data_IF_031413065715
#
_entry.id   IF_031413065715
#
_cell.length_a   1.000
_cell.length_b   1.000
_cell.length_c   1.000
_cell.angle_alpha   90.00
_cell.angle_beta   90.00
_cell.angle_gamma   90.00
#
_symmetry.space_group_name_H-M   'P 1'
#
loop_
_entity.id
_entity.type
_entity.pdbx_description
1 polymer ?
#
# COMPACT_ATOMS: atom_id res chain seq x y z
N UNK A 1 -12.58 -9.35 8.84
CA UNK A 1 -12.29 -8.64 8.35
C UNK A 1 -12.06 -7.00 9.52
N UNK A 2 -13.58 -7.24 10.25
CA UNK A 2 -13.23 -6.33 11.21
C UNK A 2 -11.44 -6.35 12.03
N UNK A 3 -11.11 -6.88 12.71
CA UNK A 3 -10.35 -7.25 13.46
C UNK A 3 -9.24 -6.49 13.00
N UNK A 4 -8.89 -6.82 11.75
CA UNK A 4 -7.95 -6.34 10.75
C UNK A 4 -8.27 -5.00 10.22
N UNK A 5 -9.44 -4.26 10.24
CA UNK A 5 -9.94 -3.01 9.72
C UNK A 5 -9.47 -2.26 11.38
N UNK A 6 -9.81 -2.56 12.27
CA UNK A 6 -9.45 -2.08 13.81
C UNK A 6 -7.72 -1.70 14.00
N UNK A 7 -7.04 -2.96 13.39
CA UNK A 7 -5.60 -3.12 13.35
C UNK A 7 -5.06 -1.62 12.46
N UNK A 8 -5.56 -1.55 11.33
CA UNK A 8 -5.29 -0.16 10.52
C UNK A 8 -5.54 1.01 11.08
N UNK A 9 -6.56 1.15 11.66
CA UNK A 9 -7.11 2.56 12.30
C UNK A 9 -5.56 2.50 13.28
N UNK A 10 -5.99 1.72 14.47
CA UNK A 10 -4.69 1.70 15.41
C UNK A 10 -3.44 1.74 14.78
N UNK A 11 -3.03 1.48 13.63
CA UNK A 11 -1.73 1.29 12.98
C UNK A 11 -1.31 3.27 12.22
N UNK A 12 -2.29 3.55 11.86
CA UNK A 12 -2.83 4.66 11.32
C UNK A 12 -2.43 5.97 12.53
N UNK A 13 -3.70 5.74 13.57
CA UNK A 13 -3.31 6.44 14.72
C UNK A 13 -1.96 6.64 15.55
N UNK A 14 -1.23 5.52 16.12
CA UNK A 14 0.03 5.46 15.83
C UNK A 14 0.68 6.09 15.57
N UNK A 15 1.02 5.97 13.86
CA UNK A 15 1.85 6.22 13.00
C UNK A 15 1.60 8.09 13.05
N UNK A 16 0.49 8.47 13.17
CA UNK A 16 0.17 10.04 13.08
C UNK A 16 0.40 10.59 14.58
N UNK A 17 0.23 9.96 16.08
CA UNK A 17 1.01 9.96 16.87
C UNK A 17 2.47 10.66 17.20
N UNK A 18 3.06 9.31 16.56
CA UNK A 18 4.68 9.63 16.12
C UNK A 18 4.83 10.61 15.46
N UNK A 19 4.66 10.76 14.45
CA UNK A 19 4.79 12.10 13.31
C UNK A 19 4.21 13.51 14.12
N UNK A 20 3.36 13.86 14.72
CA UNK A 20 2.53 14.79 15.50
C UNK A 20 3.55 14.89 16.26
N UNK A 21 4.32 13.94 17.56
CA UNK A 21 5.10 14.35 18.60
C UNK A 21 6.11 15.07 17.98
N UNK A 22 6.70 15.44 16.60
CA UNK A 22 8.12 16.03 15.89
C UNK A 22 9.59 15.75 16.83
N UNK A 23 10.14 15.94 17.11
CA UNK A 23 11.37 15.82 18.12
C UNK A 23 10.90 15.62 20.04
N UNK A 24 10.92 14.79 20.28
CA UNK A 24 10.56 14.40 21.30
C UNK A 24 11.77 14.84 22.47
N UNK A 25 12.81 14.76 21.73
CA UNK A 25 14.14 15.53 22.72
C UNK A 25 14.13 16.89 23.00
N UNK A 26 13.60 17.49 22.04
CA UNK A 26 13.40 19.05 22.45
C UNK A 26 12.68 19.57 23.94
N UNK A 27 11.80 18.71 24.48
CA UNK A 27 10.88 18.90 25.61
C UNK A 27 10.08 20.05 24.86
N UNK A 28 9.61 20.70 24.06
CA UNK A 28 8.47 20.98 23.15
C UNK A 28 7.68 20.72 22.70
N UNK A 29 6.43 20.87 22.54
CA UNK A 29 4.97 20.85 21.42
C UNK A 29 5.77 21.07 20.51
N UNK A 30 5.08 19.73 19.56
CA UNK A 30 5.42 19.96 17.65
C UNK A 30 5.38 21.68 17.19
N UNK A 31 3.64 21.84 17.59
CA UNK A 31 3.33 23.35 17.51
C UNK A 31 4.70 24.33 17.76
N UNK A 32 5.22 24.04 18.72
CA UNK A 32 6.45 25.17 19.05
C UNK A 32 7.44 24.50 18.87
N UNK A 33 7.68 23.58 18.09
CA UNK A 33 8.68 23.33 17.77
C UNK A 33 9.47 24.52 16.34
N UNK A 34 10.76 24.85 15.80
CA UNK A 34 11.10 24.85 14.55
C UNK A 34 10.85 23.96 13.79
N UNK A 35 9.87 24.92 12.37
CA UNK A 35 9.59 24.12 11.21
C UNK A 35 11.28 23.41 10.73
N UNK A 36 12.03 23.50 11.05
CA UNK A 36 13.45 22.91 10.47
C UNK A 36 13.61 21.95 11.34
N UNK A 37 13.41 22.40 12.47
CA UNK A 37 13.10 20.81 13.58
C UNK A 37 12.42 19.81 13.66
N UNK A 38 11.05 20.26 13.05
CA UNK A 38 9.86 19.43 12.93
C UNK A 38 10.09 18.79 11.68
N UNK A 39 10.47 19.41 10.61
CA UNK A 39 11.10 18.74 9.40
C UNK A 39 12.17 17.32 9.74
N UNK A 40 13.16 17.73 10.29
CA UNK A 40 14.24 16.74 10.76
C UNK A 40 13.72 15.45 11.01
N UNK A 41 12.63 16.26 12.13
CA UNK A 41 11.87 14.65 13.39
C UNK A 41 11.19 14.03 12.24
N UNK A 42 9.99 14.80 11.06
CA UNK A 42 9.34 13.63 10.13
C UNK A 42 9.89 13.03 9.49
N UNK A 43 11.46 13.65 9.17
CA UNK A 43 12.28 12.67 8.65
C UNK A 43 12.65 11.26 9.41
N UNK A 44 13.27 11.75 10.53
CA UNK A 44 14.08 10.69 11.15
C UNK A 44 12.38 9.50 11.59
N UNK A 45 11.55 10.14 11.98
CA UNK A 45 10.40 9.24 11.93
C UNK A 45 10.38 8.24 10.95
N UNK A 46 10.18 9.09 9.75
CA UNK A 46 9.81 8.27 8.54
C UNK A 46 10.94 7.33 8.15
N UNK A 47 11.65 7.04 9.02
CA UNK A 47 13.15 6.18 8.72
C UNK A 47 12.26 5.16 9.74
N UNK A 48 12.30 5.40 10.97
CA UNK A 48 12.03 4.36 12.18
C UNK A 48 10.89 3.71 12.00
N UNK A 49 9.86 4.21 10.94
CA UNK A 49 8.28 3.48 11.35
C UNK A 49 8.05 2.93 9.85
N UNK A 50 9.07 3.24 8.52
CA UNK A 50 9.55 2.73 7.74
C UNK A 50 10.29 1.14 8.09
N UNK A 51 10.91 1.07 8.96
CA UNK A 51 12.00 -0.05 9.33
C UNK A 51 11.00 -0.90 10.26
N UNK A 52 10.61 -0.47 11.17
CA UNK A 52 8.97 -1.31 12.06
C UNK A 52 8.51 -2.02 10.83
N UNK A 53 7.33 -1.22 10.17
CA UNK A 53 6.57 -1.48 9.15
C UNK A 53 7.34 -2.54 8.52
N UNK A 54 8.74 -2.58 7.55
CA UNK A 54 9.04 -3.65 6.77
C UNK A 54 9.71 -4.84 7.72
N UNK A 55 10.14 -4.60 9.18
CA UNK A 55 10.46 -5.51 9.90
C UNK A 55 9.21 -6.72 10.69
N UNK A 56 8.13 -5.96 10.63
CA UNK A 56 6.65 -6.46 11.15
C UNK A 56 5.88 -7.03 9.74
N UNK A 57 7.04 -6.77 8.33
CA UNK A 57 6.36 -7.45 7.10
C UNK A 57 7.34 -9.22 6.41
N UNK A 58 8.47 -9.04 7.32
CA UNK A 58 9.18 -10.20 6.77
C UNK A 58 9.45 -10.94 8.42
N UNK A 59 8.54 -10.47 9.23
CA UNK A 59 8.81 -11.15 11.24
C UNK A 59 7.65 -12.74 10.31
N UNK A 60 6.41 -13.13 9.89
CA UNK A 60 5.57 -14.23 9.98
C UNK A 60 6.33 -14.95 9.11
N UNK A 61 6.87 -14.70 7.76
CA UNK A 61 7.94 -15.50 6.91
C UNK A 61 8.61 -16.23 7.51
N UNK A 62 9.63 -15.34 8.35
CA UNK A 62 10.45 -16.03 9.33
C UNK A 62 9.95 -17.21 10.39
N UNK A 63 8.72 -16.78 10.82
CA UNK A 63 8.36 -18.12 12.03
C UNK A 63 7.61 -19.06 11.63
N UNK A 64 7.56 -19.37 10.44
CA UNK A 64 7.14 -20.08 9.37
C UNK A 64 8.47 -21.50 9.00
N UNK A 65 9.48 -20.67 9.20
CA UNK A 65 10.73 -21.68 8.63
C UNK A 65 11.32 -22.81 10.06
N UNK A 66 12.11 -23.15 9.72
CA UNK A 66 13.04 -24.38 10.75
C UNK A 66 14.57 -23.99 10.22
N UNK A 67 14.34 -23.03 11.86
CA UNK A 67 15.86 -22.83 11.90
C UNK A 67 16.71 -24.46 12.78
N UNK A 68 18.16 -23.83 12.00
CA UNK A 68 18.87 -24.89 12.59
C UNK A 68 18.90 -25.13 14.25
N UNK A 69 18.96 -23.99 14.71
CA UNK A 69 19.33 -23.67 16.73
C UNK A 69 17.91 -24.52 16.70
N UNK A 70 16.95 -24.49 16.45
CA UNK A 70 15.74 -25.16 17.06
C UNK A 70 15.24 -25.75 15.57
N UNK A 71 15.70 -27.10 15.40
CA UNK A 71 14.93 -27.76 14.62
C UNK A 71 13.40 -28.53 14.73
N UNK A 72 13.18 -28.79 16.16
CA UNK A 72 11.92 -29.51 16.35
C UNK A 72 11.32 -28.62 17.13
N UNK A 73 11.55 -27.29 17.02
CA UNK A 73 10.21 -26.23 17.53
C UNK A 73 10.11 -25.01 16.96
N UNK A 74 9.04 -24.64 16.78
CA UNK A 74 8.41 -23.19 16.02
C UNK A 74 9.54 -22.23 16.62
N UNK A 75 9.74 -21.42 15.56
CA UNK A 75 10.73 -20.08 16.48
C UNK A 75 10.03 -19.55 17.25
N UNK A 76 10.48 -18.38 18.22
CA UNK A 76 9.89 -17.67 18.76
C UNK A 76 10.19 -16.45 17.92
N UNK A 77 8.62 -15.60 17.98
CA UNK A 77 8.13 -14.12 17.79
C UNK A 77 9.70 -13.59 17.97
N UNK A 78 10.25 -13.30 19.43
CA UNK A 78 11.54 -12.55 19.96
C UNK A 78 12.94 -13.47 19.58
N UNK A 79 13.06 -14.21 18.58
CA UNK A 79 14.37 -15.13 18.42
C UNK A 79 14.32 -14.53 16.79
N UNK A 80 13.03 -14.48 15.86
CA UNK A 80 13.14 -14.24 14.67
C UNK A 80 13.31 -12.82 14.78
N UNK A 81 12.58 -12.21 15.38
CA UNK A 81 12.62 -10.50 16.17
C UNK A 81 14.67 -9.96 16.07
N UNK A 82 14.88 -10.60 17.08
CA UNK A 82 16.27 -10.29 17.58
C UNK A 82 17.62 -10.80 16.20
N UNK A 83 17.49 -11.83 15.71
CA UNK A 83 18.15 -12.35 14.24
C UNK A 83 18.00 -11.37 13.37
N UNK A 84 16.35 -10.74 12.64
CA UNK A 84 16.39 -9.92 12.15
C UNK A 84 16.94 -8.23 12.12
N UNK A 85 16.58 -7.99 13.40
CA UNK A 85 17.58 -6.48 13.58
C UNK A 85 19.27 -6.83 13.72
N UNK A 86 19.48 -7.97 14.38
CA UNK A 86 20.93 -7.98 14.14
C UNK A 86 21.48 -7.46 12.75
N UNK A 87 20.81 -8.50 11.46
CA UNK A 87 20.94 -8.36 10.04
C UNK A 87 20.62 -7.24 9.44
N UNK A 88 19.85 -6.61 9.91
CA UNK A 88 19.35 -5.40 9.38
C UNK A 88 19.95 -4.03 9.30
N UNK A 89 20.13 -3.72 10.75
CA UNK A 89 20.85 -3.09 11.72
C UNK A 89 22.05 -2.09 10.66
N UNK A 90 23.20 -2.51 9.91
CA UNK A 90 23.66 -1.59 9.48
C UNK A 90 23.23 -0.95 7.99
N UNK A 91 22.22 -1.14 7.98
CA UNK A 91 21.16 -0.69 6.50
C UNK A 91 20.05 0.16 7.24
N UNK A 92 19.87 0.19 8.72
CA UNK A 92 18.91 0.81 9.55
C UNK A 92 20.37 2.17 9.70
N UNK A 93 21.21 2.06 10.17
CA UNK A 93 22.36 3.47 9.97
C UNK A 93 22.43 3.81 8.91
N UNK A 94 22.58 3.24 7.59
CA UNK A 94 22.49 4.24 6.53
C UNK A 94 21.66 4.69 6.00
N UNK A 95 20.21 3.85 6.56
CA UNK A 95 19.07 4.57 6.17
C UNK A 95 18.83 6.01 7.00
N UNK A 96 19.04 5.97 8.36
CA UNK A 96 19.02 6.94 8.82
C UNK A 96 19.65 8.31 8.75
N UNK A 97 21.06 7.96 8.42
CA UNK A 97 21.82 9.00 8.36
C UNK A 97 21.98 9.63 7.03
N UNK A 98 21.23 8.81 6.05
CA UNK A 98 20.82 9.86 5.10
C UNK A 98 19.78 10.41 5.27
N UNK A 99 18.37 10.25 6.19
CA UNK A 99 17.53 10.70 6.22
C UNK A 99 17.59 12.23 7.37
N UNK A 100 18.73 12.18 7.79
CA UNK A 100 19.29 12.94 9.00
C UNK A 100 20.44 14.14 8.00
N UNK A 101 20.94 13.72 6.89
CA UNK A 101 21.61 14.31 5.88
C UNK A 101 20.46 15.32 5.16
N UNK A 102 19.97 14.61 4.95
CA UNK A 102 18.84 15.00 3.72
C UNK A 102 18.08 16.09 4.67
N UNK A 103 17.46 16.13 5.87
CA UNK A 103 17.19 16.98 6.78
C UNK A 103 18.16 18.73 6.63
N UNK A 104 19.78 18.53 6.98
CA UNK A 104 20.43 19.32 7.06
C UNK A 104 20.48 19.95 5.75
N UNK A 105 20.53 19.17 4.86
CA UNK A 105 20.66 20.17 3.59
C UNK A 105 19.53 20.79 3.41
N UNK A 106 18.32 20.24 3.32
CA UNK A 106 17.42 21.27 3.19
C UNK A 106 17.02 22.50 4.43
N UNK A 107 17.79 22.14 5.33
CA UNK A 107 18.08 23.10 6.40
C UNK A 107 18.79 24.56 6.35
N UNK A 108 19.85 24.16 5.75
CA UNK A 108 21.34 24.58 5.75
C UNK A 108 21.56 25.22 3.44
N UNK A 109 20.66 24.78 3.07
CA UNK A 109 20.59 25.26 1.69
C UNK A 109 19.40 25.68 1.09
N UNK A 110 19.36 27.25 0.91
CA UNK A 110 18.20 27.68 0.16
C UNK A 110 17.71 27.08 -1.51
N UNK A 111 18.38 26.62 -2.11
CA UNK A 111 18.55 25.53 -2.65
C UNK A 111 17.56 24.62 -3.47
N UNK A 112 17.24 23.87 -2.04
CA UNK A 112 16.22 22.86 -2.28
C UNK A 112 14.35 23.70 -2.12
N UNK A 113 14.53 24.83 -2.17
CA UNK A 113 13.73 25.09 -1.57
C UNK A 113 13.25 26.66 -3.24
N UNK A 114 14.04 27.00 -3.69
CA UNK A 114 14.26 27.53 -4.53
C UNK A 114 14.37 27.09 -5.81
N UNK A 115 15.43 26.25 -6.08
CA UNK A 115 15.11 25.68 -7.70
C UNK A 115 14.01 24.39 -8.06
N UNK A 116 13.17 23.94 -6.68
CA UNK A 116 12.42 22.79 -6.36
C UNK A 116 11.15 23.35 -5.76
N UNK A 117 10.17 23.83 -6.48
CA UNK A 117 9.01 23.85 -5.66
C UNK A 117 8.30 22.35 -5.42
N UNK A 118 8.75 21.45 -5.85
CA UNK A 118 8.81 19.81 -5.07
C UNK A 118 9.30 19.69 -3.87
N UNK A 119 8.69 18.82 -3.81
CA UNK A 119 9.28 18.66 -1.94
C UNK A 119 10.24 17.67 -1.90
N UNK A 120 11.94 18.39 -2.50
CA UNK A 120 12.03 16.87 -3.23
C UNK A 120 12.69 16.03 -2.14
N UNK A 121 12.93 16.28 -0.76
CA UNK A 121 12.85 15.57 0.41
C UNK A 121 12.39 14.43 0.32
N UNK A 122 10.86 14.65 0.35
CA UNK A 122 10.09 13.61 0.34
C UNK A 122 11.24 12.30 -0.91
N UNK A 123 10.98 12.44 -1.98
CA UNK A 123 11.47 11.75 -2.97
C UNK A 123 13.08 11.12 -2.64
N UNK A 124 14.41 12.38 -1.94
CA UNK A 124 15.09 11.33 -1.36
C UNK A 124 14.99 10.79 -0.38
N UNK A 125 14.01 10.98 0.51
CA UNK A 125 13.82 10.06 1.69
C UNK A 125 13.35 8.89 1.37
N UNK A 126 12.09 8.59 0.12
CA UNK A 126 12.16 7.50 -0.71
C UNK A 126 13.14 6.50 -1.24
N UNK A 127 14.33 7.29 -1.73
CA UNK A 127 15.33 6.69 -2.04
C UNK A 127 16.40 5.89 -0.70
N UNK A 128 16.25 6.57 0.53
CA UNK A 128 17.02 6.12 1.76
C UNK A 128 15.99 5.22 2.57
N UNK A 129 14.52 5.15 1.96
CA UNK A 129 14.00 4.43 2.77
C UNK A 129 13.77 2.97 1.35
N UNK A 130 14.54 2.71 0.18
CA UNK A 130 14.87 1.83 -0.60
C UNK A 130 16.22 0.90 -0.22
N UNK A 131 16.82 2.00 0.15
CA UNK A 131 18.09 1.45 0.88
C UNK A 131 17.97 0.66 2.05
N UNK A 132 16.79 0.79 2.91
CA UNK A 132 17.04 -0.12 3.86
C UNK A 132 15.52 -1.35 3.77
N UNK A 133 14.87 -1.29 2.33
CA UNK A 133 13.91 -2.33 2.06
C UNK A 133 15.16 -3.38 1.30
N UNK A 134 15.79 -3.07 0.44
CA UNK A 134 16.92 -3.71 -0.08
C UNK A 134 17.88 -4.51 1.02
N UNK A 135 18.03 -4.00 2.14
CA UNK A 135 18.91 -4.64 3.00
C UNK A 135 18.08 -5.09 3.92
N UNK A 136 16.54 -4.77 3.89
CA UNK A 136 15.89 -6.00 4.87
C UNK A 136 15.94 -7.25 4.00
N UNK A 137 15.50 -7.58 2.89
CA UNK A 137 15.31 -8.58 1.78
C UNK A 137 16.88 -9.25 1.92
N UNK A 138 18.14 -8.66 1.51
CA UNK A 138 19.27 -9.28 1.73
C UNK A 138 19.37 -10.03 3.19
N UNK A 139 19.30 -9.47 4.14
CA UNK A 139 19.13 -9.96 5.57
C UNK A 139 18.47 -11.39 5.35
N UNK A 140 16.82 -10.80 5.23
CA UNK A 140 15.85 -12.00 5.39
C UNK A 140 16.36 -13.52 4.45
N UNK A 141 16.68 -13.08 3.49
CA UNK A 141 17.66 -14.12 2.48
C UNK A 141 18.60 -14.74 3.20
N UNK A 142 19.66 -14.39 3.84
CA UNK A 142 21.05 -14.71 4.21
C UNK A 142 20.58 -15.75 5.10
N UNK A 143 19.64 -15.33 6.20
CA UNK A 143 19.02 -15.57 7.56
C UNK A 143 18.34 -17.39 7.20
N UNK A 144 17.24 -17.42 5.75
CA UNK A 144 16.90 -18.06 5.35
C UNK A 144 18.26 -19.43 4.63
N UNK A 145 18.98 -18.66 3.60
CA UNK A 145 19.91 -19.74 3.03
C UNK A 145 20.79 -20.25 4.22
N UNK A 146 21.24 -19.58 5.08
CA UNK A 146 22.53 -19.97 6.32
C UNK A 146 22.06 -20.72 7.10
N UNK A 147 20.56 -20.32 7.94
CA UNK A 147 20.26 -20.44 9.08
C UNK A 147 19.31 -21.41 9.20
N UNK A 148 18.15 -21.31 8.09
CA UNK A 148 16.84 -22.59 8.41
C UNK A 148 17.23 -23.88 6.73
N UNK A 149 16.85 -24.97 7.49
CA UNK A 149 17.07 -26.46 7.18
C UNK A 149 16.39 -26.51 5.74
N UNK A 150 15.35 -25.70 5.63
CA UNK A 150 14.77 -25.80 3.99
C UNK A 150 15.64 -24.87 3.06
N UNK A 151 16.15 -24.20 3.52
CA UNK A 151 17.34 -23.29 2.92
C UNK A 151 18.80 -24.07 2.30
N UNK A 152 18.85 -25.04 3.21
CA UNK A 152 20.45 -25.53 3.15
C UNK A 152 19.87 -26.39 2.21
N UNK A 153 19.03 -27.30 2.36
CA UNK A 153 18.44 -28.42 1.80
C UNK A 153 17.96 -27.88 0.18
N UNK A 154 17.53 -26.98 -0.01
CA UNK A 154 17.55 -26.32 -1.48
C UNK A 154 18.87 -25.96 -1.95
N UNK A 155 19.97 -25.54 -1.31
CA UNK A 155 21.24 -25.75 -1.57
C UNK A 155 22.02 -26.86 -1.83
N UNK A 156 22.11 -27.86 -1.30
CA UNK A 156 22.05 -29.00 -1.29
C UNK A 156 21.58 -29.69 -2.76
N UNK A 157 20.54 -29.55 -2.81
CA UNK A 157 19.72 -29.84 -4.25
C UNK A 157 20.25 -29.42 -5.24
N UNK A 158 20.57 -27.80 -5.29
CA UNK A 158 21.05 -27.14 -6.65
C UNK A 158 21.96 -27.43 -6.78
N UNK A 159 23.37 -27.89 -5.42
CA UNK A 159 24.87 -28.43 -5.84
C UNK A 159 24.63 -29.48 -6.37
N UNK A 160 23.92 -30.05 -6.20
CA UNK A 160 24.01 -31.98 -7.14
C UNK A 160 23.38 -31.71 -8.58
N UNK A 161 22.19 -30.52 -8.55
CA UNK A 161 22.34 -30.21 -9.83
C UNK A 161 23.18 -30.01 -10.50
N UNK A 162 23.97 -28.77 -10.33
CA UNK A 162 25.36 -27.91 -10.76
C UNK A 162 25.83 -28.82 -10.95
N UNK A 163 26.61 -29.92 -10.05
CA UNK A 163 27.51 -31.08 -10.15
C UNK A 163 27.56 -32.21 -11.30
N UNK A 164 25.91 -32.49 -11.16
CA UNK A 164 25.49 -33.39 -12.52
C UNK A 164 25.51 -32.51 -14.16
N UNK A 165 24.99 -31.38 -14.00
CA UNK A 165 25.51 -30.68 -15.70
C UNK A 165 26.96 -30.39 -16.14
N UNK A 166 27.92 -30.16 -15.00
CA UNK A 166 29.45 -30.11 -14.56
C UNK A 166 30.24 -31.30 -15.26
N UNK A 167 29.79 -32.20 -14.69
CA UNK A 167 29.72 -34.09 -15.10
C UNK A 167 29.27 -34.09 -16.75
N UNK A 168 28.79 -33.61 -17.42
CA UNK A 168 28.65 -33.82 -18.96
C UNK A 168 29.32 -32.74 -19.43
N UNK A 169 30.14 -31.55 -18.91
CA UNK A 169 31.22 -30.44 -19.96
C UNK A 169 32.16 -30.74 -19.09
N UNK A 170 32.85 -31.88 -19.30
CA UNK A 170 34.36 -32.12 -18.88
C UNK A 170 35.50 -31.90 -19.70
N UNK A 171 35.09 -30.63 -20.91
CA UNK A 171 36.52 -30.40 -21.60
C UNK A 171 36.53 -28.97 -21.19
N UNK A 172 37.63 -28.55 -20.71
CA UNK A 172 38.13 -27.07 -20.84
C UNK A 172 37.34 -26.07 -19.25
N UNK A 173 38.57 -25.80 -18.34
CA UNK A 173 38.73 -24.79 -17.76
C UNK A 173 38.10 -25.07 -16.23
N UNK A 174 38.97 -25.10 -15.57
CA UNK A 174 38.90 -24.74 -13.82
C UNK A 174 37.74 -23.66 -13.31
N UNK A 175 36.53 -24.10 -13.34
CA UNK A 175 35.47 -23.32 -12.91
C UNK A 175 35.00 -23.64 -12.45
N UNK A 176 35.65 -22.63 -10.75
CA UNK A 176 35.35 -22.71 -9.73
C UNK A 176 33.79 -22.89 -9.20
N UNK A 177 33.21 -23.89 -8.52
CA UNK A 177 31.87 -24.46 -7.98
C UNK A 177 30.90 -23.69 -7.89
N UNK A 178 29.81 -23.11 -8.49
CA UNK A 178 28.98 -22.05 -8.12
C UNK A 178 28.71 -21.48 -6.32
N UNK A 179 28.87 -20.77 -5.91
CA UNK A 179 29.17 -20.57 -5.03
C UNK A 179 27.35 -19.45 -5.19
N UNK A 180 26.47 -20.20 -4.31
CA UNK A 180 25.27 -19.55 -4.69
C UNK A 180 25.39 -17.78 -4.15
N UNK A 181 25.60 -17.47 -4.93
CA UNK A 181 25.87 -15.74 -5.73
C UNK A 181 25.16 -14.63 -4.20
N UNK A 182 26.06 -14.25 -3.30
CA UNK A 182 25.86 -13.02 -2.54
C UNK A 182 25.04 -12.07 -3.49
N UNK A 183 23.88 -12.08 -3.12
CA UNK A 183 22.98 -11.30 -3.77
C UNK A 183 23.18 -9.70 -3.70
N UNK A 184 24.13 -8.95 -4.48
CA UNK A 184 24.67 -7.85 -4.62
C UNK A 184 23.68 -6.87 -4.27
N UNK A 185 24.11 -6.45 -3.40
CA UNK A 185 23.43 -4.88 -2.88
C UNK A 185 22.61 -4.18 -4.25
N UNK A 186 23.21 -3.66 -5.02
CA UNK A 186 22.80 -3.14 -6.20
C UNK A 186 21.49 -4.04 -6.85
N UNK A 187 21.88 -5.35 -6.87
CA UNK A 187 21.25 -6.28 -7.67
C UNK A 187 19.36 -6.22 -6.94
N UNK A 188 19.73 -6.23 -5.70
CA UNK A 188 18.66 -6.05 -5.15
C UNK A 188 18.27 -4.85 -5.01
N UNK A 189 18.68 -3.93 -5.19
CA UNK A 189 18.14 -2.43 -5.01
C UNK A 189 17.19 -2.07 -6.17
N UNK A 190 18.48 -2.57 -7.16
CA UNK A 190 17.33 -2.56 -8.90
C UNK A 190 16.10 -3.01 -8.66
N UNK A 191 15.91 -4.11 -8.46
CA UNK A 191 14.65 -5.42 -7.98
C UNK A 191 13.51 -4.32 -7.44
N UNK A 192 14.06 -3.81 -6.75
CA UNK A 192 12.86 -3.05 -5.49
C UNK A 192 12.67 -1.39 -6.35
N UNK A 193 13.64 -1.22 -6.84
CA UNK A 193 13.18 0.10 -7.40
C UNK A 193 11.30 0.27 -8.05
N UNK A 194 10.53 -0.65 -8.50
CA UNK A 194 9.56 -0.50 -9.05
C UNK A 194 8.58 0.09 -7.63
N UNK A 195 8.75 -0.56 -6.61
CA UNK A 195 8.16 -0.50 -5.44
C UNK A 195 8.23 1.11 -5.50
N UNK A 196 9.44 1.70 -4.68
CA UNK A 196 10.22 3.22 -4.60
C UNK A 196 9.89 3.90 -5.92
N UNK A 197 9.34 3.42 -7.34
CA UNK A 197 8.74 4.71 -8.06
C UNK A 197 7.17 4.43 -8.14
N UNK A 198 6.82 3.44 -7.41
CA UNK A 198 5.07 3.51 -7.51
C UNK A 198 4.85 4.33 -6.06
N UNK A 199 5.56 4.28 -5.07
CA UNK A 199 5.31 5.31 -4.35
C UNK A 199 5.34 6.57 -4.16
N UNK A 200 6.65 6.91 -5.35
CA UNK A 200 7.26 8.42 -5.92
C UNK A 200 5.83 8.78 -6.51
N UNK A 201 4.94 8.34 -7.43
CA UNK A 201 3.85 8.33 -8.28
C UNK A 201 2.78 8.85 -7.15
N UNK A 202 2.67 7.79 -5.95
CA UNK A 202 0.96 8.11 -4.96
C UNK A 202 1.86 9.66 -4.57
N UNK A 203 3.21 9.52 -3.96
CA UNK A 203 2.94 11.05 -3.24
C UNK A 203 3.09 12.18 -4.56
N UNK A 204 3.22 11.63 -5.23
CA UNK A 204 3.00 12.82 -6.82
C UNK A 204 2.02 13.35 -6.85
N UNK A 205 0.79 12.16 -6.33
CA UNK A 205 -0.49 12.46 -6.88
C UNK A 205 -0.99 13.22 -5.48
N UNK A 206 -0.56 13.00 -4.43
CA UNK A 206 -0.76 13.93 -3.18
C UNK A 206 -0.15 15.29 -2.87
N UNK A 207 1.23 15.46 -3.73
CA UNK A 207 1.68 16.89 -3.82
C UNK A 207 0.53 17.64 -4.66
N UNK A 208 0.00 17.00 -6.06
CA UNK A 208 -0.82 17.74 -7.15
C UNK A 208 -2.05 18.27 -5.90
N UNK A 209 -2.70 17.66 -4.94
CA UNK A 209 -3.62 17.66 -4.43
C UNK A 209 -3.61 19.39 -3.52
N UNK A 210 -2.48 18.39 -2.89
CA UNK A 210 -2.08 19.61 -1.76
C UNK A 210 -1.28 21.32 -2.26
N UNK A 211 -0.92 20.95 -3.37
CA UNK A 211 -0.91 22.42 -3.79
C UNK A 211 -2.15 22.85 -4.69
N UNK A 212 -2.80 22.26 -5.60
CA UNK A 212 -3.83 23.13 -5.99
C UNK A 212 -4.79 23.41 -5.08
N UNK A 213 -4.67 22.98 -4.01
CA UNK A 213 -5.18 23.97 -2.99
C UNK A 213 -6.64 23.54 -2.60
N UNK A 214 -7.10 22.45 -3.03
CA UNK A 214 -8.63 22.29 -3.24
C UNK A 214 -9.45 22.07 -2.06
N UNK A 215 -9.05 22.20 -0.84
CA UNK A 215 -9.62 22.79 0.15
C UNK A 215 -9.85 23.97 0.18
N UNK A 216 -9.28 25.16 -0.36
CA UNK A 216 -9.55 26.51 -0.60
C UNK A 216 -10.62 26.99 -1.41
N UNK A 217 -10.82 26.02 -2.29
CA UNK A 217 -11.78 26.32 -3.61
C UNK A 217 -13.24 26.02 -3.54
N UNK A 218 -13.85 26.68 -4.25
CA UNK A 218 -14.98 26.43 -4.01
C UNK A 218 -15.89 25.36 -4.55
N UNK A 219 -17.37 24.90 -4.02
CA UNK A 219 -17.76 24.00 -4.35
C UNK A 219 -17.87 23.25 -5.37
N UNK A 220 -17.96 23.56 -6.53
CA UNK A 220 -17.99 22.89 -7.45
C UNK A 220 -16.17 21.88 -7.98
N UNK A 221 -15.30 23.03 -7.54
CA UNK A 221 -13.96 22.44 -7.19
C UNK A 221 -13.75 21.07 -7.40
N UNK A 222 -14.13 21.35 -5.50
CA UNK A 222 -14.09 20.10 -4.94
C UNK A 222 -15.11 18.87 -5.19
N UNK A 223 -16.43 19.14 -5.95
CA UNK A 223 -17.02 18.10 -6.73
C UNK A 223 -16.50 17.63 -8.07
N UNK A 224 -15.35 18.24 -8.15
CA UNK A 224 -14.92 17.59 -10.23
C UNK A 224 -13.52 17.23 -9.21
N UNK A 225 -13.05 17.69 -8.02
CA UNK A 225 -11.66 16.36 -7.58
C UNK A 225 -12.40 15.18 -7.22
N UNK A 226 -13.30 15.29 -6.56
CA UNK A 226 -14.08 14.00 -6.23
C UNK A 226 -14.21 12.84 -7.24
N UNK A 227 -15.17 13.45 -7.99
CA UNK A 227 -15.42 12.88 -9.29
C UNK A 227 -13.96 12.15 -10.34
N UNK A 228 -12.80 13.45 -10.31
CA UNK A 228 -11.50 12.98 -11.31
C UNK A 228 -10.94 11.55 -10.17
N UNK A 229 -10.96 11.94 -8.92
CA UNK A 229 -10.25 10.60 -8.02
C UNK A 229 -11.05 9.34 -8.05
N UNK A 230 -12.50 9.60 -8.15
CA UNK A 230 -13.10 8.14 -8.76
C UNK A 230 -13.06 7.36 -10.31
N UNK A 231 -12.43 8.40 -11.22
CA UNK A 231 -12.26 7.93 -12.70
C UNK A 231 -10.70 7.68 -12.36
N UNK A 232 -9.88 8.48 -11.91
CA UNK A 232 -9.15 8.02 -11.42
C UNK A 232 -8.35 6.46 -10.94
N UNK A 233 -9.46 6.19 -9.71
CA UNK A 233 -9.36 4.87 -9.26
C UNK A 233 -9.82 3.47 -9.80
N UNK A 234 -10.61 4.11 -10.88
CA UNK A 234 -10.99 2.97 -11.84
C UNK A 234 -10.51 2.76 -12.80
N UNK A 235 -9.35 3.94 -13.41
CA UNK A 235 -8.03 3.94 -14.50
C UNK A 235 -7.48 2.43 -14.05
N UNK A 236 -7.29 3.36 -12.52
CA UNK A 236 -5.74 2.42 -11.87
C UNK A 236 -6.46 1.01 -11.81
N UNK A 237 -7.63 0.51 -11.30
CA UNK A 237 -7.69 -0.80 -11.07
C UNK A 237 -7.90 -1.22 -12.24
N UNK A 238 -8.31 -0.69 -13.26
CA UNK A 238 -8.53 -1.77 -14.84
C UNK A 238 -7.05 -1.64 -15.55
N UNK A 239 -6.22 -0.73 -14.92
CA UNK A 239 -5.13 -0.85 -15.44
C UNK A 239 -4.28 -1.94 -14.71
N UNK A 240 -4.44 -1.85 -13.70
CA UNK A 240 -4.03 -3.15 -12.94
C UNK A 240 -3.98 -4.14 -12.94
N UNK A 241 -5.53 -4.44 -13.52
CA UNK A 241 -6.36 -5.82 -13.84
C UNK A 241 -5.30 -6.27 -15.41
N UNK A 242 -5.41 -5.11 -16.44
CA UNK A 242 -4.76 -5.73 -17.68
C UNK A 242 -3.14 -6.34 -17.17
N UNK A 243 -2.52 -5.57 -16.37
CA UNK A 243 -1.22 -5.90 -16.38
C UNK A 243 -0.99 -7.80 -15.87
N UNK A 244 -2.21 -7.45 -14.76
CA UNK A 244 -1.63 -8.94 -14.04
C UNK A 244 -1.83 -10.33 -14.97
N UNK A 245 -3.19 -9.88 -15.58
CA UNK A 245 -3.77 -10.88 -16.32
C UNK A 245 -2.49 -10.72 -17.80
N UNK A 246 -2.21 -9.99 -17.95
CA UNK A 246 -1.05 -9.88 -19.21
C UNK A 246 0.27 -10.61 -18.38
N UNK A 247 0.81 -10.69 -17.30
CA UNK A 247 1.78 -11.12 -16.99
C UNK A 247 1.85 -12.38 -16.00
N UNK A 248 0.87 -12.71 -15.90
CA UNK A 248 0.03 -14.15 -15.45
C UNK A 248 0.77 -13.91 -13.82
N UNK A 249 0.84 -12.98 -13.41
CA UNK A 249 0.93 -12.76 -12.03
C UNK A 249 -0.11 -13.34 -10.65
N UNK A 250 0.70 -14.12 -10.12
CA UNK A 250 -0.25 -14.69 -9.06
C UNK A 250 0.10 -14.48 -7.70
N UNK A 251 0.78 -13.56 -7.43
CA UNK A 251 1.00 -13.43 -6.15
C UNK A 251 0.48 -12.41 -5.46
N UNK A 252 -0.88 -12.73 -4.58
CA UNK A 252 -1.77 -11.94 -4.20
C UNK A 252 -0.89 -10.68 -3.52
N UNK A 253 0.05 -10.71 -3.14
CA UNK A 253 0.57 -9.50 -2.25
C UNK A 253 0.79 -8.50 -3.25
N UNK A 254 1.10 -8.85 -4.40
CA UNK A 254 1.83 -7.74 -5.43
C UNK A 254 0.16 -7.02 -5.98
N UNK A 255 -0.73 -7.87 -6.32
CA UNK A 255 -2.13 -7.47 -6.63
C UNK A 255 -2.45 -6.77 -5.68
N UNK A 256 -2.72 -6.72 -4.33
CA UNK A 256 -3.31 -6.31 -3.19
C UNK A 256 -2.29 -4.51 -2.95
N UNK A 257 -1.12 -4.80 -3.64
CA UNK A 257 -0.22 -3.63 -3.04
C UNK A 257 -0.45 -2.69 -4.60
N UNK A 258 -0.60 -3.59 -5.68
CA UNK A 258 -0.69 -2.38 -6.84
C UNK A 258 -2.06 -2.05 -7.14
N UNK A 259 -3.04 -2.68 -6.55
CA UNK A 259 -4.47 -2.32 -6.65
C UNK A 259 -4.84 -1.35 -5.36
N UNK A 260 -4.69 -1.77 -4.21
CA UNK A 260 -4.98 -0.95 -2.77
C UNK A 260 -4.62 -0.02 -2.32
N UNK A 261 -2.59 -0.33 -2.78
CA UNK A 261 -1.99 1.64 -2.26
C UNK A 261 -2.67 2.40 -3.02
N UNK A 262 -3.01 2.58 -4.06
CA UNK A 262 -3.02 4.00 -4.94
C UNK A 262 -4.72 4.05 -4.26
N UNK A 263 -5.31 3.06 -4.38
CA UNK A 263 -6.81 3.25 -3.96
C UNK A 263 -7.10 3.81 -2.36
N UNK A 264 -6.68 3.21 -1.42
CA UNK A 264 -6.24 4.04 -0.26
C UNK A 264 -6.08 5.19 -0.50
N UNK A 265 -4.59 5.91 -1.17
CA UNK A 265 -4.47 6.84 -0.90
C UNK A 265 -5.44 8.11 -1.75
N UNK A 266 -6.25 7.82 -2.68
CA UNK A 266 -7.20 8.44 -3.81
C UNK A 266 -8.22 8.85 -2.93
N UNK A 267 -8.67 7.57 -2.12
CA UNK A 267 -9.84 7.82 -0.94
C UNK A 267 -9.63 8.34 0.28
N UNK A 268 -8.73 8.28 0.61
CA UNK A 268 -7.69 9.10 1.81
C UNK A 268 -8.41 10.73 1.54
N UNK A 269 -7.15 11.32 0.20
CA UNK A 269 -7.22 12.15 0.25
C UNK A 269 -8.78 12.99 -0.48
N UNK A 270 -9.76 12.42 -0.92
CA UNK A 270 -10.96 12.49 -1.47
C UNK A 270 -11.38 12.58 -0.14
N UNK A 271 -11.47 11.63 0.88
CA UNK A 271 -12.25 12.12 2.45
C UNK A 271 -11.87 13.17 2.77
N UNK A 272 -10.56 13.60 3.11
CA UNK A 272 -10.26 14.64 4.01
C UNK A 272 -10.41 16.03 3.04
N UNK A 273 -10.42 16.43 1.78
CA UNK A 273 -11.17 17.09 1.23
C UNK A 273 -12.80 17.30 1.34
N UNK A 274 -13.07 16.03 1.75
CA UNK A 274 -14.91 16.14 1.83
C UNK A 274 -15.53 16.90 3.38
N UNK A 275 -14.30 15.95 4.09
CA UNK A 275 -14.39 16.45 5.55
C UNK A 275 -13.75 17.96 5.78
N UNK A 276 -13.43 18.60 5.09
CA UNK A 276 -12.48 19.74 5.45
C UNK A 276 -13.16 21.12 4.99
N UNK A 277 -14.54 20.76 4.32
CA UNK A 277 -15.33 22.01 3.68
C UNK A 277 -16.94 22.55 4.07
N UNK A 278 -16.95 21.56 5.10
CA UNK A 278 -18.87 21.67 4.89
C UNK A 278 -19.18 21.14 6.31
N UNK A 279 -20.82 22.11 6.49
CA UNK A 279 -21.80 21.98 7.50
C UNK A 279 -22.09 19.86 7.69
N UNK A 280 -22.43 19.72 8.61
CA UNK A 280 -22.98 18.34 8.96
C UNK A 280 -23.38 17.82 7.66
N UNK A 281 -24.75 18.21 6.94
CA UNK A 281 -25.86 18.17 6.29
C UNK A 281 -25.22 17.00 5.03
N UNK A 282 -24.22 18.05 4.36
CA UNK A 282 -23.62 17.84 3.04
C UNK A 282 -22.13 16.69 3.00
N UNK A 283 -22.15 16.32 4.38
CA UNK A 283 -20.93 15.53 4.76
C UNK A 283 -21.93 14.16 4.90
N UNK A 284 -23.41 14.20 5.11
CA UNK A 284 -23.84 13.24 5.60
C UNK A 284 -24.86 13.07 3.49
N UNK A 285 -24.83 13.69 3.30
CA UNK A 285 -25.61 13.63 1.82
C UNK A 285 -23.96 12.95 0.60
N UNK A 286 -22.64 13.60 0.95
CA UNK A 286 -21.91 13.19 0.32
C UNK A 286 -21.43 11.34 0.32
N UNK A 287 -21.99 11.50 1.72
CA UNK A 287 -21.34 10.05 2.09
C UNK A 287 -22.20 8.79 1.55
N UNK A 288 -23.41 9.24 1.72
CA UNK A 288 -24.82 8.59 1.08
C UNK A 288 -24.48 8.78 -0.33
N UNK A 289 -23.98 9.46 -1.24
CA UNK A 289 -24.06 9.44 -2.53
C UNK A 289 -22.34 8.95 -2.99
N UNK A 290 -21.62 8.78 -1.99
CA UNK A 290 -20.53 7.46 -2.48
C UNK A 290 -21.21 6.63 -2.30
N UNK A 291 -21.70 5.96 -1.25
CA UNK A 291 -22.32 4.36 -1.16
C UNK A 291 -23.20 4.17 -2.25
N UNK A 292 -24.10 4.97 -2.85
CA UNK A 292 -24.67 4.94 -3.75
C UNK A 292 -24.30 4.39 -5.27
N UNK A 293 -23.04 4.85 -5.45
CA UNK A 293 -22.37 5.43 -6.74
C UNK A 293 -21.19 4.04 -6.50
N UNK A 294 -20.92 3.41 -5.20
CA UNK A 294 -19.81 2.11 -4.92
C UNK A 294 -20.72 0.94 -5.25
N UNK A 295 -21.90 1.05 -4.34
CA UNK A 295 -23.38 -0.21 -5.18
C UNK A 295 -23.47 -0.33 -6.32
N UNK A 296 -23.37 1.05 -7.08
CA UNK A 296 -23.87 0.74 -8.56
C UNK A 296 -22.62 0.16 -8.96
N UNK A 297 -21.39 0.79 -8.89
CA UNK A 297 -19.81 0.33 -9.78
C UNK A 297 -20.13 -1.53 -9.65
N UNK A 298 -20.24 -1.61 -8.10
CA UNK A 298 -20.00 -3.12 -7.86
C UNK A 298 -20.94 -4.03 -8.42
N UNK A 299 -22.17 -3.61 -8.42
CA UNK A 299 -23.05 -4.63 -8.91
C UNK A 299 -22.96 -4.59 -10.39
N UNK A 300 -22.33 -3.36 -11.41
CA UNK A 300 -22.13 -3.49 -12.51
C UNK A 300 -20.69 -4.55 -12.79
N UNK A 301 -20.18 -4.16 -12.10
CA UNK A 301 -18.45 -5.04 -12.06
C UNK A 301 -18.42 -6.63 -12.16
N UNK A 302 -19.54 -6.76 -11.18
CA UNK A 302 -19.76 -8.38 -11.04
C UNK A 302 -20.33 -8.98 -12.01
N UNK A 303 -21.89 -7.91 -12.29
CA UNK A 303 -22.35 -8.28 -14.18
C UNK A 303 -21.79 -8.07 -15.14
N UNK A 304 -20.79 -7.44 -15.32
CA UNK A 304 -19.88 -7.69 -16.32
C UNK A 304 -19.28 -8.40 -16.71
N UNK A 305 -18.46 -9.16 -15.15
CA UNK A 305 -17.81 -10.82 -15.38
C UNK A 305 -18.54 -11.61 -15.25
N UNK A 306 -19.60 -11.54 -14.47
CA UNK A 306 -20.46 -12.78 -15.21
C UNK A 306 -20.89 -13.06 -16.44
N UNK A 307 -21.39 -11.85 -17.19
CA UNK A 307 -21.51 -11.96 -18.25
C UNK A 307 -20.05 -12.25 -19.56
N UNK A 308 -19.17 -12.20 -19.44
CA UNK A 308 -17.34 -12.07 -19.78
C UNK A 308 -17.30 -13.37 -20.07
N UNK A 309 -17.76 -13.98 -18.88
CA UNK A 309 -17.62 -15.42 -18.13
C UNK A 309 -18.80 -16.13 -19.38
N UNK A 310 -20.18 -15.92 -19.21
CA UNK A 310 -21.35 -16.28 -20.43
C UNK A 310 -20.85 -16.75 -21.59
N UNK A 311 -20.16 -15.24 -21.99
CA UNK A 311 -19.85 -15.21 -23.44
C UNK A 311 -18.63 -16.05 -24.04
N UNK A 312 -17.90 -15.98 -23.30
CA UNK A 312 -16.75 -17.22 -23.37
C UNK A 312 -16.95 -18.18 -23.14
N UNK A 313 -17.99 -18.90 -22.51
CA UNK A 313 -18.52 -20.22 -22.52
C UNK A 313 -19.23 -20.62 -23.65
N UNK A 314 -19.97 -19.71 -24.34
CA UNK A 314 -20.70 -19.55 -25.58
C UNK A 314 -19.92 -19.88 -26.58
N UNK A 315 -18.96 -19.31 -26.54
CA UNK A 315 -17.37 -18.94 -27.62
C UNK A 315 -17.11 -20.59 -27.75
N UNK A 316 -16.81 -21.06 -26.89
CA UNK A 316 -16.12 -22.48 -26.58
C UNK A 316 -17.36 -23.16 -26.85
N UNK A 317 -18.40 -23.56 -26.49
CA UNK A 317 -19.54 -24.30 -26.81
C UNK A 317 -19.27 -24.78 -28.17
N UNK A 318 -18.97 -23.40 -28.82
CA UNK A 318 -19.22 -23.16 -30.63
C UNK A 318 -18.12 -23.59 -31.06
N UNK A 319 -16.99 -23.58 -30.60
CA UNK A 319 -15.72 -24.33 -31.06
C UNK A 319 -15.56 -25.67 -31.01
N UNK A 320 -16.12 -25.97 -29.94
CA UNK A 320 -15.94 -27.51 -29.31
C UNK A 320 -17.03 -28.00 -30.32
N UNK A 321 -18.19 -27.75 -30.82
CA UNK A 321 -18.86 -28.37 -31.93
C UNK A 321 -18.64 -28.13 -33.31
N UNK A 322 -17.91 -26.82 -33.63
CA UNK A 322 -16.96 -26.76 -35.15
C UNK A 322 -15.95 -27.80 -35.21
N UNK A 323 -14.88 -28.03 -33.75
CA UNK A 323 -14.26 -29.51 -33.70
C UNK A 323 -15.10 -30.26 -34.06
N UNK A 324 -15.60 -31.13 -33.42
CA UNK A 324 -16.24 -32.21 -33.86
C UNK A 324 -17.17 -32.66 -35.13
N UNK A 325 -17.05 -31.37 -35.85
CA UNK A 325 -17.75 -31.98 -37.13
C UNK A 325 -16.35 -32.08 -37.93
N UNK A 326 -15.26 -32.25 -37.13
CA UNK A 326 -14.17 -32.05 -38.52
C UNK A 326 -13.11 -33.24 -38.28
N UNK A 327 -13.43 -34.34 -37.58
CA UNK A 327 -12.87 -35.55 -37.24
C UNK A 327 -12.13 -36.50 -35.94
N UNK A 328 -12.59 -37.54 -35.44
CA UNK A 328 -12.93 -37.82 -33.96
C UNK A 328 -11.86 -37.87 -33.17
N UNK A 329 -10.94 -38.61 -33.75
CA UNK A 329 -9.71 -38.72 -32.51
C UNK A 329 -8.76 -37.34 -31.97
N UNK A 330 -8.24 -36.45 -33.20
CA UNK A 330 -7.93 -35.41 -32.52
C UNK A 330 -8.40 -34.09 -31.74
N UNK A 331 -9.74 -34.49 -31.82
CA UNK A 331 -10.39 -33.66 -31.70
C UNK A 331 -11.09 -33.40 -29.64
N UNK A 332 -10.83 -34.89 -29.35
CA UNK A 332 -11.39 -35.19 -27.85
C UNK A 332 -9.83 -34.76 -26.86
N UNK A 333 -8.58 -34.36 -27.69
CA UNK A 333 -7.18 -34.21 -26.95
C UNK A 333 -7.76 -32.47 -27.36
N UNK A 334 -7.57 -32.10 -27.86
CA UNK A 334 -8.52 -30.65 -28.69
C UNK A 334 -9.19 -29.79 -28.11
N UNK A 335 -10.29 -30.45 -27.46
CA UNK A 335 -11.10 -29.94 -26.86
C UNK A 335 -11.38 -30.02 -25.47
N UNK A 336 -10.74 -30.90 -24.94
CA UNK A 336 -10.03 -31.26 -23.58
C UNK A 336 -8.87 -30.13 -23.12
N UNK A 337 -7.74 -30.10 -23.57
CA UNK A 337 -6.88 -28.63 -24.28
C UNK A 337 -8.05 -27.37 -23.47
N UNK A 338 -8.50 -27.34 -24.77
CA UNK A 338 -9.91 -26.03 -24.72
C UNK A 338 -10.17 -25.17 -23.32
N UNK A 339 -10.96 -26.77 -23.19
CA UNK A 339 -11.53 -26.59 -22.11
C UNK A 339 -10.34 -26.28 -20.80
N UNK A 340 -9.55 -26.71 -20.43
CA UNK A 340 -8.69 -26.55 -19.31
C UNK A 340 -8.22 -25.43 -19.60
N UNK A 341 -8.14 -24.48 -20.54
CA UNK A 341 -7.80 -23.45 -20.51
C UNK A 341 -8.50 -22.42 -20.16
N UNK A 342 -9.78 -22.12 -20.76
CA UNK A 342 -11.00 -21.83 -20.21
C UNK A 342 -10.95 -21.90 -18.73
N UNK A 343 -10.98 -23.21 -17.94
CA UNK A 343 -11.03 -23.50 -16.96
C UNK A 343 -10.18 -22.52 -15.98
N UNK A 344 -9.09 -22.47 -16.25
CA UNK A 344 -7.75 -21.92 -15.69
C UNK A 344 -8.11 -20.13 -16.26
N UNK A 345 -8.21 -19.68 -17.30
CA UNK A 345 -9.05 -18.73 -17.23
C UNK A 345 -9.83 -17.96 -16.64
N UNK A 346 -11.16 -18.76 -15.96
CA UNK A 346 -12.06 -18.32 -15.11
C UNK A 346 -11.87 -18.60 -14.15
N UNK A 347 -11.09 -19.63 -13.44
CA UNK A 347 -10.00 -19.71 -12.26
C UNK A 347 -9.30 -17.83 -12.03
N UNK A 348 -8.92 -17.88 -13.17
CA UNK A 348 -7.88 -16.58 -12.64
C UNK A 348 -8.72 -15.42 -12.59
N UNK A 349 -9.59 -14.91 -13.56
CA UNK A 349 -10.41 -13.98 -13.51
C UNK A 349 -11.54 -13.59 -12.49
N UNK A 350 -11.86 -14.76 -11.50
CA UNK A 350 -12.84 -15.00 -10.32
C UNK A 350 -12.11 -14.47 -9.09
N UNK A 351 -10.87 -15.51 -9.46
CA UNK A 351 -9.51 -15.14 -8.25
C UNK A 351 -9.39 -13.44 -8.34
N UNK A 352 -8.77 -13.24 -9.24
CA UNK A 352 -8.66 -11.63 -9.49
C UNK A 352 -9.59 -10.84 -8.73
N UNK A 353 -10.81 -10.76 -9.90
CA UNK A 353 -12.14 -10.17 -9.22
C UNK A 353 -12.36 -10.35 -7.79
N UNK A 354 -12.03 -11.27 -7.08
CA UNK A 354 -12.73 -11.85 -5.70
C UNK A 354 -11.32 -10.97 -4.94
N UNK A 355 -9.75 -10.97 -4.88
CA UNK A 355 -9.41 -10.36 -4.61
C UNK A 355 -9.31 -8.63 -5.07
N UNK A 356 -9.39 -8.05 -6.22
CA UNK A 356 -9.78 -6.93 -6.42
C UNK A 356 -10.68 -6.16 -5.38
N UNK A 357 -11.82 -7.27 -5.20
CA UNK A 357 -13.54 -6.22 -4.79
C UNK A 357 -12.57 -6.44 -2.97
N UNK A 358 -11.66 -7.61 -2.85
CA UNK A 358 -11.49 -7.44 -1.17
C UNK A 358 -10.54 -6.32 -0.59
N UNK A 359 -9.53 -6.08 -1.84
CA UNK A 359 -8.68 -5.00 -1.78
C UNK A 359 -9.20 -4.01 -1.72
N UNK A 360 -10.33 -3.70 -2.15
CA UNK A 360 -11.17 -2.09 -2.84
C UNK A 360 -11.58 -2.34 -1.19
N UNK A 361 -12.55 -2.96 -1.19
CA UNK A 361 -13.41 -2.85 0.30
C UNK A 361 -11.96 -2.69 1.57
N UNK A 362 -11.71 -3.42 1.82
CA UNK A 362 -10.27 -2.82 2.64
C UNK A 362 -9.36 -1.16 2.82
N UNK A 363 -9.60 -1.10 1.52
CA UNK A 363 -8.77 -0.16 1.24
C UNK A 363 -9.66 1.46 1.67
N UNK A 364 -10.98 1.11 1.75
CA UNK A 364 -12.03 1.96 1.99
C UNK A 364 -11.76 2.34 3.33
N UNK A 365 -11.83 1.29 4.25
CA UNK A 365 -11.64 1.24 5.49
C UNK A 365 -10.33 1.79 6.21
N UNK A 366 -9.89 1.69 5.40
CA UNK A 366 -8.00 2.34 5.39
C UNK A 366 -8.35 3.66 5.25
N UNK A 367 -9.04 3.77 4.47
CA UNK A 367 -8.97 5.55 4.06
C UNK A 367 -9.87 6.40 4.92
N UNK A 368 -10.89 5.70 5.46
CA UNK A 368 -11.68 6.23 6.38
C UNK A 368 -10.92 6.32 7.60
N UNK A 369 -9.88 5.51 8.30
CA UNK A 369 -9.32 5.12 8.98
C UNK A 369 -8.06 6.60 9.36
N UNK A 370 -7.56 6.38 8.30
CA UNK A 370 -6.23 7.07 7.62
C UNK A 370 -6.86 8.70 8.11
N UNK A 371 -7.90 8.97 6.67
CA UNK A 371 -8.41 10.29 6.57
C UNK A 371 -8.69 11.40 8.31
N UNK A 372 -9.25 10.50 8.61
CA UNK A 372 -9.77 10.82 10.11
C UNK A 372 -8.56 11.11 11.03
N UNK A 373 -7.45 10.20 11.46
CA UNK A 373 -6.52 10.30 12.02
C UNK A 373 -6.08 11.37 11.75
N UNK A 374 -5.77 11.87 10.39
CA UNK A 374 -5.28 13.12 10.15
C UNK A 374 -5.63 14.06 10.50
N UNK A 375 -6.50 13.85 10.40
CA UNK A 375 -7.86 15.13 10.64
C UNK A 375 -7.86 15.73 12.03
N UNK A 376 -7.86 14.68 12.57
CA UNK A 376 -7.89 14.65 13.94
C UNK A 376 -6.54 14.89 14.58
N UNK A 377 -5.40 14.69 14.45
CA UNK A 377 -4.12 14.78 14.61
C UNK A 377 -3.54 16.34 13.71
N UNK A 378 -3.86 16.83 12.41
CA UNK A 378 -2.88 17.86 12.03
C UNK A 378 -4.46 18.80 11.86
N UNK A 379 -5.08 18.69 12.07
CA UNK A 379 -5.93 20.33 12.11
C UNK A 379 -5.94 20.79 12.82
N UNK A 380 -5.78 22.30 12.19
CA UNK A 380 -5.12 23.23 13.24
C UNK A 380 -3.47 23.19 13.49
N UNK A 381 -2.94 22.46 13.21
CA UNK A 381 -1.26 22.47 13.14
C UNK A 381 -0.60 23.88 12.19
N UNK A 382 0.65 24.26 12.88
CA UNK A 382 1.26 25.38 12.41
C UNK A 382 1.74 24.91 11.19
N UNK A 383 2.54 23.99 10.62
CA UNK A 383 2.94 23.53 9.51
C UNK A 383 1.78 23.23 8.43
N UNK A 384 0.88 22.56 8.84
CA UNK A 384 -0.36 22.00 7.96
C UNK A 384 -1.54 22.77 7.31
N UNK A 385 -1.24 23.94 7.15
CA UNK A 385 -2.15 25.02 6.83
C UNK A 385 -3.66 24.11 5.85
N UNK A 386 -3.20 23.38 4.90
CA UNK A 386 -3.90 22.98 3.94
C UNK A 386 -4.78 22.18 4.32
N UNK A 387 -4.69 22.27 5.70
CA UNK A 387 -5.62 20.83 6.53
C UNK A 387 -6.45 21.73 7.40
N UNK A 388 -6.13 23.09 7.61
CA UNK A 388 -7.08 24.24 8.26
C UNK A 388 -8.56 23.93 8.14
N UNK A 389 -9.46 23.69 8.50
CA UNK A 389 -10.76 23.76 8.15
C UNK A 389 -11.04 25.41 8.76
N UNK A 390 -12.05 25.81 7.52
CA UNK A 390 -12.77 27.05 7.62
C UNK A 390 -13.71 26.97 9.08
N UNK A 391 -13.05 26.89 10.20
CA UNK A 391 -13.45 27.36 11.27
C UNK A 391 -13.65 28.64 11.40
N UNK A 392 -14.41 29.82 11.50
CA UNK A 392 -14.37 31.02 11.47
C UNK A 392 -13.97 31.44 13.16
N UNK A 393 -13.22 32.08 13.46
CA UNK A 393 -12.74 32.49 14.64
C UNK A 393 -11.56 30.77 15.25
N UNK A 394 -10.52 30.97 16.57
CA UNK A 394 -10.23 31.17 17.49
C UNK A 394 -11.30 30.01 18.46
N UNK A 395 -11.57 28.88 18.24
CA UNK A 395 -12.46 27.69 18.66
C UNK A 395 -11.73 28.33 20.50
N UNK A 396 -12.90 28.32 21.45
CA UNK A 396 -12.79 28.06 22.80
C UNK A 396 -12.07 26.28 23.23
N UNK A 397 -11.09 26.10 24.51
CA UNK A 397 -10.89 24.46 24.03
C UNK A 397 -12.08 23.42 24.36
N UNK A 398 -13.04 24.45 24.67
CA UNK A 398 -14.65 23.46 24.88
C UNK A 398 -14.97 23.18 23.40
N UNK A 399 -15.10 23.93 22.73
CA UNK A 399 -15.68 23.89 21.23
C UNK A 399 -14.55 22.59 20.40
N UNK A 400 -13.22 23.15 20.87
CA UNK A 400 -12.46 21.76 19.74
C UNK A 400 -12.62 20.62 20.41
N UNK A 401 -12.82 20.30 21.87
CA UNK A 401 -13.21 18.81 22.31
C UNK A 401 -14.79 18.49 21.89
N UNK A 402 -15.47 19.46 21.64
CA UNK A 402 -17.04 19.12 21.07
C UNK A 402 -16.77 18.89 19.68
N UNK A 403 -15.68 19.46 18.87
CA UNK A 403 -15.53 19.26 17.41
C UNK A 403 -15.11 18.22 16.99
N UNK A 404 -13.31 17.46 17.73
CA UNK A 404 -13.03 16.47 17.97
C UNK A 404 -13.85 15.26 18.22
N UNK A 405 -15.11 15.31 19.05
CA UNK A 405 -15.84 14.16 19.19
C UNK A 405 -17.11 14.48 18.07
N UNK A 406 -17.45 15.66 17.43
CA UNK A 406 -18.33 15.22 16.18
C UNK A 406 -17.67 14.43 15.11
N UNK A 407 -15.97 14.37 15.08
CA UNK A 407 -15.35 14.13 14.12
C UNK A 407 -14.64 12.57 14.13
N UNK A 408 -15.00 12.24 15.49
CA UNK A 408 -14.87 10.82 16.02
C UNK A 408 -16.30 9.89 15.70
N UNK A 409 -17.55 10.98 15.98
CA UNK A 409 -18.99 10.67 15.53
C UNK A 409 -19.05 10.12 14.02
N UNK A 410 -18.35 11.43 13.74
CA UNK A 410 -18.89 11.08 12.15
C UNK A 410 -17.73 9.74 11.13
N UNK A 411 -16.08 9.54 11.85
CA UNK A 411 -15.64 8.28 11.29
C UNK A 411 -16.83 7.56 12.05
N UNK A 412 -17.23 7.11 12.96
CA UNK A 412 -18.27 5.40 13.15
C UNK A 412 -19.37 5.63 12.43
N UNK A 413 -20.23 6.91 12.13
CA UNK A 413 -21.33 7.03 11.14
C UNK A 413 -20.40 6.22 9.78
N UNK A 414 -19.54 6.83 9.28
CA UNK A 414 -19.08 6.94 8.06
C UNK A 414 -18.63 4.76 7.73
N UNK A 415 -18.23 4.38 8.77
CA UNK A 415 -17.57 2.89 9.17
C UNK A 415 -18.74 2.33 9.18
N UNK A 416 -19.87 2.93 9.88
CA UNK A 416 -21.37 1.98 9.70
C UNK A 416 -22.19 1.47 8.47
N UNK A 417 -22.30 2.98 8.17
CA UNK A 417 -22.89 3.11 6.43
C UNK A 417 -21.66 2.71 5.41
N UNK A 418 -20.72 2.18 5.42
CA UNK A 418 -19.58 1.45 4.52
C UNK A 418 -19.88 -0.24 5.17
N UNK A 419 -19.83 -0.98 6.00
CA UNK A 419 -20.00 -2.21 6.48
C UNK A 419 -21.67 -2.34 6.24
N UNK A 420 -22.51 -1.67 5.97
CA UNK A 420 -24.18 -1.92 5.36
C UNK A 420 -23.96 -1.94 4.01
N UNK A 421 -23.23 -1.00 3.27
CA UNK A 421 -23.09 -1.01 1.57
C UNK A 421 -22.17 -2.30 1.47
N UNK A 422 -20.97 -2.61 1.87
CA UNK A 422 -20.16 -3.62 1.63
C UNK A 422 -21.05 -4.86 1.38
N UNK A 423 -21.88 -5.42 3.21
CA UNK A 423 -22.71 -6.37 2.98
C UNK A 423 -23.60 -6.29 2.14
N UNK A 424 -24.46 -5.88 1.24
CA UNK A 424 -25.73 -5.27 0.10
C UNK A 424 -24.77 -5.91 -0.71
N UNK A 425 -23.32 -5.24 -0.95
CA UNK A 425 -22.85 -5.49 -2.41
C UNK A 425 -21.83 -7.08 -1.94
N UNK A 426 -21.71 -7.49 -1.59
CA UNK A 426 -21.38 -9.02 -1.58
C UNK A 426 -22.03 -9.93 -1.24
N UNK A 427 -23.96 -9.85 -1.15
CA UNK A 427 -24.56 -10.09 -1.14
C UNK A 427 -25.49 -9.96 -2.69
N UNK A 428 -25.50 -9.13 -3.22
CA UNK A 428 -25.08 -9.26 -4.76
C UNK A 428 -24.46 -9.78 -5.48
N UNK A 429 -23.16 -9.74 -5.51
CA UNK A 429 -21.98 -10.58 -5.78
C UNK A 429 -22.00 -12.19 -5.28
N UNK A 430 -22.58 -12.55 -4.67
CA UNK A 430 -22.77 -13.82 -4.04
C UNK A 430 -24.00 -14.21 -5.60
N UNK A 431 -24.98 -13.44 -5.23
CA UNK A 431 -26.07 -13.85 -6.24
C UNK A 431 -25.67 -13.71 -7.76
N UNK A 432 -24.83 -13.37 -8.33
CA UNK A 432 -23.53 -13.25 -9.24
C UNK A 432 -22.92 -14.47 -9.49
N UNK A 433 -22.68 -15.24 -8.48
CA UNK A 433 -21.90 -16.41 -8.33
C UNK A 433 -20.14 -16.39 -8.47
N UNK A 434 -20.33 -15.15 -7.37
CA UNK A 434 -18.78 -14.90 -7.05
C UNK A 434 -18.58 -15.83 -5.75
N UNK A 435 -17.25 -16.52 -5.97
CA UNK A 435 -17.08 -17.09 -4.44
C UNK A 435 -16.13 -16.63 -3.66
N UNK A 436 -16.53 -16.41 -2.37
CA UNK A 436 -15.49 -15.82 -1.57
C UNK A 436 -14.53 -16.09 -0.50
N UNK A 437 -14.88 -18.11 -0.14
CA UNK A 437 -14.50 -19.03 0.33
C UNK A 437 -12.59 -18.58 0.43
N UNK A 438 -11.96 -18.50 -1.01
CA UNK A 438 -10.37 -18.54 -0.71
C UNK A 438 -10.12 -17.80 0.00
N UNK A 439 -10.50 -16.31 -0.16
CA UNK A 439 -9.81 -15.31 0.44
C UNK A 439 -9.25 -15.44 2.47
N UNK A 440 -10.93 -16.21 2.56
CA UNK A 440 -10.97 -16.40 4.11
C UNK A 440 -9.52 -17.04 5.30
N UNK A 441 -9.62 -17.71 4.14
CA UNK A 441 -8.21 -18.77 4.58
C UNK A 441 -6.42 -17.53 4.58
N UNK A 442 -6.71 -16.54 4.41
CA UNK A 442 -5.75 -15.68 4.24
C UNK A 442 -5.73 -14.18 5.07
N UNK A 443 -6.70 -14.15 5.51
CA UNK A 443 -6.94 -12.95 6.34
C UNK A 443 -6.25 -12.59 7.10
N UNK A 444 -5.76 -12.87 8.31
CA UNK A 444 -4.08 -12.58 8.81
C UNK A 444 -3.23 -12.13 8.26
N UNK A 445 -2.47 -12.55 6.93
CA UNK A 445 -1.87 -12.16 5.91
C UNK A 445 -2.24 -10.74 5.73
N UNK A 446 -3.19 -10.93 4.73
CA UNK A 446 -3.79 -9.44 4.33
C UNK A 446 -4.10 -8.49 5.54
N UNK A 447 -4.74 -9.01 6.37
CA UNK A 447 -4.59 -7.81 7.89
C UNK A 447 -3.31 -6.89 7.82
N UNK A 448 -2.16 -7.85 7.94
CA UNK A 448 -0.59 -7.02 7.79
C UNK A 448 -0.28 -6.22 7.20
N UNK A 449 -0.48 -6.55 5.99
CA UNK A 449 -0.23 -5.90 4.50
C UNK A 449 -0.72 -4.76 4.39
N UNK A 450 -2.63 -4.67 5.01
CA UNK A 450 -3.23 -3.72 4.84
C UNK A 450 -2.36 -2.63 6.10
N UNK A 451 -2.52 -3.13 7.49
CA UNK A 451 -1.81 -2.09 8.15
C UNK A 451 -0.71 -1.71 7.91
N UNK A 452 0.48 -2.08 6.72
CA UNK A 452 1.46 -1.88 6.57
C UNK A 452 1.00 -0.68 5.35
N UNK A 453 -0.26 -0.61 4.67
CA UNK A 453 -1.06 0.26 3.41
C UNK A 453 -0.95 1.82 4.46
N UNK A 454 -1.55 1.34 5.37
CA UNK A 454 -2.23 2.36 6.24
C UNK A 454 -1.13 3.27 7.23
N UNK A 455 -0.24 2.90 7.26
CA UNK A 455 1.37 3.42 7.81
C UNK A 455 2.30 4.00 6.68
N UNK A 456 2.01 3.64 5.55
CA UNK A 456 2.62 3.92 4.46
C UNK A 456 1.54 5.26 4.01
N UNK A 457 0.61 5.29 3.76
CA UNK A 457 -0.53 6.21 3.64
C UNK A 457 -0.57 7.28 4.19
N UNK A 458 0.14 7.41 5.97
CA UNK A 458 0.10 8.26 6.72
C UNK A 458 1.87 8.77 6.28
N UNK A 459 2.77 8.15 6.02
CA UNK A 459 4.20 8.48 5.87
C UNK A 459 4.33 9.76 4.79
N UNK A 460 3.52 8.92 3.75
CA UNK A 460 3.12 9.81 2.25
C UNK A 460 2.90 11.31 2.83
N UNK A 461 1.38 11.12 3.65
CA UNK A 461 0.46 12.35 3.68
C UNK A 461 1.36 13.34 4.44
N UNK A 462 2.05 12.53 5.92
CA UNK A 462 2.94 13.88 7.06
C UNK A 462 3.93 14.32 6.15
N UNK A 463 4.58 14.34 4.97
CA UNK A 463 5.52 14.91 4.59
C UNK A 463 5.15 15.34 3.27
N UNK A 464 3.77 15.50 2.27
CA UNK A 464 3.50 15.92 1.65
C UNK A 464 2.57 16.82 2.02
N UNK A 465 2.08 16.90 3.09
CA UNK A 465 1.23 18.20 3.68
C UNK A 465 2.16 19.33 4.39
N UNK A 466 3.27 18.96 4.53
CA UNK A 466 4.02 19.91 5.71
C UNK A 466 4.50 21.08 4.02
N UNK A 467 3.51 22.29 4.78
CA UNK A 467 4.15 23.44 3.66
C UNK A 467 5.28 23.45 3.66
N UNK A 468 5.79 24.40 2.55
CA UNK A 468 6.77 24.67 1.68
C UNK A 468 6.95 25.87 2.77
N UNK A 469 8.19 26.37 2.92
CA UNK A 469 8.36 27.78 3.47
C UNK A 469 7.80 28.51 2.55
N UNK A 470 6.85 29.45 3.26
CA UNK A 470 5.89 30.51 2.19
C UNK A 470 6.84 31.61 2.67
N UNK A 471 7.90 31.98 2.19
CA UNK A 471 8.19 33.61 1.66
C UNK A 471 6.94 33.83 0.90
N UNK A 472 5.94 35.24 1.89
CA UNK A 472 5.06 35.83 0.79
C UNK A 472 5.22 36.10 -0.33
N UNK A 473 4.22 35.40 -1.40
CA UNK A 473 4.46 35.65 -2.98
C UNK A 473 2.98 36.02 -3.36
N UNK A 474 2.27 36.17 -2.29
CA UNK A 474 0.94 37.05 -2.38
C UNK A 474 0.81 38.41 -1.95
N UNK A 475 1.99 39.06 -2.29
CA UNK A 475 1.43 40.57 -2.82
C UNK A 475 2.38 40.64 -4.73
N UNK A 476 1.37 40.96 -5.32
CA UNK A 476 1.66 41.26 -6.75
C UNK A 476 1.46 40.20 -7.62
N UNK A 477 0.34 39.64 -8.30
CA UNK A 477 -0.20 40.48 -9.15
C UNK A 477 -1.88 40.02 -9.67
#
# INVERSE_FOLDING_TARGET
>A
MFRNTIGCVIAAVLANGCFYSGNIFSSKSSAQQSRQEFLMATLVWTAIVHAIKMTAAYLPSMMTQRFHELPDYKPSLYFCLKKLIKGTFPYFLVSLSGMIGTGLLVQNTSLMNALFQYKLHFYIGNVFNLVFTAGIAIAARTIYSKETSQGHGRRGALRVISGRIGKVSATSRTHRAPNYRSTSFWREFIIQLPHAVHIAICGGFVHVVSWYGVLNQGKVVIMGFTMLGITMKLLIQEAARHYILKKKIRGIRTMCLLVGLPTVLIDTQSRIVLLGTQTNSFLVAGTIAMAVAEMCLRAGKAAYVARSIRRRASDLEAKILELSSNTEQSVETSASSLRLEFDLWKRQIISYHTAELTADMYAEYIAIGCSQSIIFWWSGHPFYPALELETGGAMNPGDVAMWRFNQVAMLAFQFVVEIFVDYLCVVVEMAAGIDFARIESRSTFLGVVFMMMAVLNINISSVVYLSAPRERQFEKH
#
